data_IF_173378607252
#
_entry.id   IF_173378607252
#
_cell.length_a   1.000
_cell.length_b   1.000
_cell.length_c   1.000
_cell.angle_alpha   90.00
_cell.angle_beta   90.00
_cell.angle_gamma   90.00
#
_symmetry.space_group_name_H-M   'P 1'
#
loop_
_entity.id
_entity.type
_entity.pdbx_description
1 polymer ?
#
# COMPACT_ATOMS: atom_id res chain seq x y z
N UNK A 1 -20.35 -39.61 20.51
CA UNK A 1 -18.87 -39.63 20.72
C UNK A 1 -18.59 -40.19 21.75
N UNK A 2 -18.93 -41.77 22.23
CA UNK A 2 -18.46 -42.99 22.56
C UNK A 2 -17.55 -44.34 22.25
N UNK A 3 -16.67 -45.01 22.75
CA UNK A 3 -16.01 -45.51 22.21
C UNK A 3 -15.96 -47.14 23.17
N UNK A 4 -16.10 -48.48 22.83
CA UNK A 4 -15.67 -49.05 24.10
C UNK A 4 -14.33 -49.86 23.45
N UNK A 5 -13.35 -49.74 24.24
CA UNK A 5 -11.64 -50.35 24.02
C UNK A 5 -11.79 -51.90 24.48
N UNK A 6 -12.70 -52.83 24.89
CA UNK A 6 -12.54 -53.94 25.81
C UNK A 6 -13.83 -54.95 25.31
N UNK A 7 -13.87 -56.09 25.38
CA UNK A 7 -15.25 -57.30 24.64
C UNK A 7 -16.02 -57.45 26.09
N UNK A 8 -15.44 -56.81 27.00
CA UNK A 8 -15.97 -56.85 28.32
C UNK A 8 -16.36 -55.92 29.41
N UNK A 9 -15.76 -54.55 28.82
CA UNK A 9 -16.40 -53.22 29.10
C UNK A 9 -17.78 -53.35 29.55
N UNK A 10 -18.26 -52.39 31.28
CA UNK A 10 -19.68 -52.67 31.21
C UNK A 10 -19.96 -51.05 31.31
N UNK A 11 -18.86 -50.32 30.77
CA UNK A 11 -18.95 -48.86 30.52
C UNK A 11 -18.56 -48.20 28.96
N UNK A 12 -19.15 -47.41 28.55
CA UNK A 12 -19.13 -46.48 27.28
C UNK A 12 -17.51 -45.46 27.77
N UNK A 13 -16.52 -45.44 27.54
CA UNK A 13 -15.56 -44.06 27.29
C UNK A 13 -15.95 -43.10 26.40
N UNK A 14 -16.10 -41.93 27.12
CA UNK A 14 -16.40 -40.44 25.98
C UNK A 14 -14.91 -40.04 25.46
N UNK A 15 -15.44 -39.76 23.98
CA UNK A 15 -14.16 -39.17 23.08
C UNK A 15 -13.90 -37.67 23.54
N UNK A 16 -12.79 -37.53 23.65
CA UNK A 16 -11.69 -36.30 24.29
C UNK A 16 -11.66 -35.12 23.27
N UNK A 17 -11.52 -34.13 23.78
CA UNK A 17 -11.45 -32.40 23.59
C UNK A 17 -10.32 -33.20 22.17
N UNK A 18 -10.83 -32.44 20.72
CA UNK A 18 -9.43 -32.88 19.44
C UNK A 18 -10.19 -34.14 18.81
N UNK A 19 -11.36 -34.94 19.37
CA UNK A 19 -11.27 -36.54 19.05
C UNK A 19 -12.97 -36.56 19.10
N UNK A 20 -13.72 -37.71 18.11
CA UNK A 20 -14.94 -37.23 18.05
C UNK A 20 -15.02 -39.13 17.45
N UNK A 21 -16.29 -39.52 17.59
CA UNK A 21 -16.98 -40.69 16.65
C UNK A 21 -18.23 -40.81 16.65
N UNK A 22 -18.93 -40.51 15.16
CA UNK A 22 -20.26 -40.22 14.30
C UNK A 22 -20.69 -41.81 14.94
N UNK A 23 -20.29 -42.84 14.78
CA UNK A 23 -20.79 -44.27 14.87
C UNK A 23 -21.08 -45.02 15.61
N UNK A 24 -21.59 -46.23 16.42
CA UNK A 24 -22.09 -46.32 17.47
C UNK A 24 -20.93 -47.94 17.05
N UNK A 25 -20.47 -48.53 18.36
CA UNK A 25 -20.23 -49.88 18.31
C UNK A 25 -18.23 -49.63 17.82
N UNK A 26 -17.56 -48.76 18.34
CA UNK A 26 -16.60 -48.24 17.85
C UNK A 26 -15.62 -48.88 18.89
N UNK A 27 -14.07 -49.20 19.07
CA UNK A 27 -13.15 -49.25 19.58
C UNK A 27 -12.36 -48.16 19.93
N UNK A 28 -12.58 -46.96 19.21
CA UNK A 28 -11.78 -45.59 19.51
C UNK A 28 -12.54 -44.79 18.98
N UNK A 29 -12.14 -43.24 19.76
CA UNK A 29 -12.38 -42.21 18.55
C UNK A 29 -11.30 -42.02 17.46
N UNK A 30 -12.11 -41.45 16.34
CA UNK A 30 -11.37 -40.45 15.51
C UNK A 30 -10.86 -39.45 15.64
N UNK A 31 -9.78 -39.05 15.16
CA UNK A 31 -9.38 -37.45 15.34
C UNK A 31 -9.47 -36.45 14.58
N UNK A 32 -9.82 -35.40 15.12
CA UNK A 32 -10.30 -34.21 14.08
C UNK A 32 -9.26 -33.55 13.33
N UNK A 33 -9.64 -33.64 11.62
CA UNK A 33 -8.75 -33.44 10.49
C UNK A 33 -8.03 -31.97 10.67
N UNK A 34 -6.84 -31.90 9.75
CA UNK A 34 -6.56 -30.66 9.65
C UNK A 34 -7.43 -30.18 9.28
N UNK A 35 -7.12 -28.42 9.38
CA UNK A 35 -8.58 -27.63 8.81
C UNK A 35 -9.87 -27.69 9.80
N UNK A 36 -9.83 -28.81 10.53
CA UNK A 36 -10.87 -28.93 11.60
C UNK A 36 -10.80 -28.89 13.09
N UNK A 37 -11.96 -29.04 13.99
CA UNK A 37 -11.69 -29.01 15.29
C UNK A 37 -12.74 -29.96 16.28
N UNK A 38 -12.64 -29.93 17.51
CA UNK A 38 -13.29 -30.40 18.04
C UNK A 38 -12.93 -29.93 19.78
N UNK A 39 -14.39 -28.96 20.31
CA UNK A 39 -13.88 -28.45 21.60
C UNK A 39 -14.91 -28.55 22.84
N UNK A 40 -15.60 -29.89 22.34
CA UNK A 40 -16.30 -30.65 23.04
C UNK A 40 -16.26 -31.60 23.19
N UNK A 41 -16.34 -32.31 24.66
CA UNK A 41 -16.12 -34.24 24.89
C UNK A 41 -17.15 -34.64 23.92
N UNK A 42 -17.65 -36.18 24.38
CA UNK A 42 -18.73 -36.80 23.32
C UNK A 42 -19.44 -36.61 21.89
N UNK A 43 -18.11 -35.63 21.60
CA UNK A 43 -18.33 -35.18 20.06
C UNK A 43 -18.53 -36.31 18.85
N UNK A 44 -19.53 -35.92 18.21
CA UNK A 44 -20.53 -37.10 17.14
C UNK A 44 -20.03 -36.69 15.75
N UNK A 45 -19.07 -35.12 15.52
CA UNK A 45 -18.84 -34.90 14.42
C UNK A 45 -17.62 -33.91 14.71
N UNK A 46 -16.65 -33.35 13.83
CA UNK A 46 -15.85 -32.19 13.94
C UNK A 46 -16.22 -31.19 13.25
N UNK A 47 -15.84 -29.62 13.53
CA UNK A 47 -16.35 -28.56 12.95
C UNK A 47 -14.87 -27.62 12.08
N UNK A 48 -15.45 -27.69 10.75
CA UNK A 48 -14.60 -26.71 9.98
C UNK A 48 -13.99 -25.13 10.47
N UNK A 49 -12.67 -24.81 10.59
CA UNK A 49 -11.94 -23.76 10.79
C UNK A 49 -12.73 -22.93 10.10
N UNK A 50 -13.37 -21.75 10.45
CA UNK A 50 -13.92 -20.26 9.99
C UNK A 50 -12.71 -19.78 9.13
N UNK A 51 -13.84 -18.70 7.92
CA UNK A 51 -12.74 -17.70 7.26
C UNK A 51 -11.93 -16.95 8.53
N UNK A 52 -10.97 -16.70 8.14
CA UNK A 52 -9.73 -15.88 9.17
C UNK A 52 -9.25 -16.89 9.65
N UNK A 53 -9.55 -18.45 10.12
CA UNK A 53 -8.82 -18.92 11.15
C UNK A 53 -8.47 -20.34 9.74
N UNK A 54 -7.59 -21.41 10.60
CA UNK A 54 -6.85 -22.52 10.00
C UNK A 54 -6.26 -23.36 11.03
N UNK A 55 -6.14 -24.54 10.74
CA UNK A 55 -5.26 -25.61 11.56
C UNK A 55 -4.41 -26.81 10.64
N UNK A 56 -3.14 -26.72 11.10
CA UNK A 56 -1.89 -27.46 10.28
C UNK A 56 -2.23 -28.77 10.83
N UNK A 57 -2.63 -29.26 12.16
CA UNK A 57 -2.62 -30.29 12.85
C UNK A 57 -4.00 -30.91 12.84
N UNK A 58 -3.80 -32.17 12.71
CA UNK A 58 -5.02 -32.96 13.45
C UNK A 58 -4.94 -33.75 14.55
N UNK A 59 -6.28 -33.76 15.40
CA UNK A 59 -6.58 -33.90 16.71
C UNK A 59 -6.58 -32.86 17.96
N UNK A 60 -7.48 -31.67 17.15
CA UNK A 60 -7.09 -30.30 17.59
C UNK A 60 -8.03 -29.79 17.88
N UNK A 61 -8.16 -29.20 18.89
CA UNK A 61 -9.84 -28.78 20.17
C UNK A 61 -9.91 -27.02 19.46
N UNK A 62 -9.04 -26.40 18.47
CA UNK A 62 -9.32 -25.08 18.35
C UNK A 62 -8.84 -24.81 17.37
N UNK A 63 -8.99 -23.38 16.40
CA UNK A 63 -8.27 -23.14 15.39
C UNK A 63 -7.51 -22.22 15.56
N UNK A 64 -6.41 -21.78 14.93
CA UNK A 64 -6.02 -20.70 15.35
C UNK A 64 -5.93 -19.85 14.03
N UNK A 65 -5.80 -18.35 15.05
CA UNK A 65 -6.08 -17.34 13.65
C UNK A 65 -4.94 -17.25 13.18
N UNK A 66 -5.19 -16.34 11.24
CA UNK A 66 -4.24 -15.99 10.81
C UNK A 66 -3.30 -14.70 11.26
N UNK A 67 -2.57 -14.82 10.75
CA UNK A 67 -1.43 -14.04 11.62
C UNK A 67 -1.46 -12.35 10.95
N UNK A 68 -1.22 -11.51 11.98
CA UNK A 68 -0.80 -10.15 10.52
C UNK A 68 -0.30 -10.46 9.52
N UNK A 69 -0.57 -9.44 8.13
CA UNK A 69 0.18 -10.29 6.91
C UNK A 69 -0.48 -10.72 6.45
N UNK A 70 -1.67 -12.04 6.83
CA UNK A 70 -1.86 -12.94 5.93
C UNK A 70 -3.46 -13.15 6.23
N UNK A 71 -4.09 -14.26 5.25
CA UNK A 71 -5.50 -14.11 5.59
C UNK A 71 -5.99 -15.24 5.39
N UNK A 72 -7.09 -15.79 5.79
CA UNK A 72 -7.75 -17.34 5.27
C UNK A 72 -9.10 -17.13 4.81
N UNK A 73 -9.48 -16.91 3.41
CA UNK A 73 -10.54 -16.76 2.76
C UNK A 73 -11.03 -17.98 2.49
N UNK A 74 -11.11 -19.18 2.93
CA UNK A 74 -11.61 -20.68 2.98
C UNK A 74 -12.13 -21.30 4.36
N UNK A 75 -13.14 -21.95 4.22
CA UNK A 75 -13.50 -22.85 5.72
C UNK A 75 -12.53 -24.20 5.21
N UNK A 76 -11.66 -24.54 6.84
CA UNK A 76 -11.44 -25.86 6.91
C UNK A 76 -10.01 -25.58 6.41
N UNK A 77 -9.02 -24.78 6.56
CA UNK A 77 -8.29 -24.69 5.68
C UNK A 77 -7.29 -24.85 6.45
N UNK A 78 -5.88 -25.62 6.08
CA UNK A 78 -5.13 -26.43 6.95
C UNK A 78 -3.60 -25.18 7.09
N UNK A 79 -3.63 -23.74 5.89
CA UNK A 79 -2.90 -23.06 5.96
C UNK A 79 -3.51 -21.84 5.68
N UNK A 80 -2.50 -20.57 5.87
CA UNK A 80 -2.43 -19.37 5.94
C UNK A 80 -2.23 -18.91 4.60
N UNK A 81 -2.71 -17.78 4.15
CA UNK A 81 -2.39 -17.13 3.00
C UNK A 81 -1.36 -15.54 2.87
N UNK A 82 -0.34 -15.35 2.57
CA UNK A 82 0.50 -14.15 2.76
C UNK A 82 -0.45 -12.53 1.50
N UNK A 83 -0.54 -11.93 2.64
CA UNK A 83 -0.57 -10.74 1.65
C UNK A 83 0.26 -10.17 0.47
N UNK A 84 -0.16 -10.35 -0.79
CA UNK A 84 0.80 -9.79 -1.60
C UNK A 84 1.09 -8.39 -1.42
N UNK A 85 2.05 -8.24 -2.70
CA UNK A 85 2.59 -6.38 -2.67
C UNK A 85 1.18 -5.86 -3.44
N UNK A 86 1.43 -4.66 -2.52
CA UNK A 86 0.65 -3.26 -2.82
C UNK A 86 -1.16 -3.63 -2.02
N UNK A 87 -0.93 -5.00 -1.14
CA UNK A 87 -1.80 -4.86 0.33
C UNK A 87 -1.19 -5.65 1.66
N UNK A 88 -1.73 -5.02 2.48
CA UNK A 88 -1.39 -5.50 3.85
C UNK A 88 -2.39 -5.83 4.93
N UNK A 89 -1.92 -6.18 5.81
CA UNK A 89 -3.14 -6.55 6.98
C UNK A 89 -2.56 -6.50 8.31
N UNK A 90 -3.37 -5.55 9.02
CA UNK A 90 -2.45 -5.33 10.86
C UNK A 90 -3.22 -6.14 11.60
N UNK A 91 -4.09 -6.85 11.15
CA UNK A 91 -4.92 -7.67 12.36
C UNK A 91 -4.88 -8.91 12.21
N UNK A 92 -4.73 -10.06 12.96
CA UNK A 92 -5.11 -11.64 13.15
C UNK A 92 -6.41 -11.53 13.00
N UNK A 93 -6.62 -12.56 12.39
CA UNK A 93 -7.79 -13.51 11.98
C UNK A 93 -8.37 -12.88 11.10
N UNK A 94 -7.77 -12.66 9.96
CA UNK A 94 -8.93 -12.19 8.89
C UNK A 94 -9.03 -12.48 7.41
N UNK A 95 -9.82 -12.93 6.60
CA UNK A 95 -10.37 -13.52 5.86
C UNK A 95 -9.96 -12.51 4.76
N UNK A 96 -9.44 -11.27 4.45
CA UNK A 96 -8.92 -11.04 3.12
C UNK A 96 -7.47 -10.04 3.29
N UNK A 97 -6.86 -9.56 2.34
CA UNK A 97 -5.92 -8.43 2.58
C UNK A 97 -6.50 -7.07 2.53
N UNK A 98 -6.04 -6.12 3.01
CA UNK A 98 -6.27 -4.58 2.52
C UNK A 98 -5.70 -3.99 1.67
N UNK A 99 -6.14 -3.54 0.32
CA UNK A 99 -5.00 -2.57 -0.51
C UNK A 99 -4.55 -1.30 0.00
N UNK A 100 -3.50 -1.23 -0.64
CA UNK A 100 -3.11 0.24 -0.23
C UNK A 100 -3.59 1.64 -0.93
N UNK A 101 -4.00 2.64 -0.28
CA UNK A 101 -4.13 3.54 -0.28
C UNK A 101 -3.91 4.55 -1.42
N UNK A 102 -4.11 5.37 -2.00
CA UNK A 102 -3.63 6.46 -2.83
C UNK A 102 -2.91 6.95 -2.23
N UNK A 103 -1.48 7.26 -2.70
CA UNK A 103 -0.69 8.10 -1.87
C UNK A 103 0.10 7.31 -0.80
N UNK A 104 -0.33 6.27 -1.14
CA UNK A 104 0.91 4.83 -0.49
C UNK A 104 1.14 3.38 -1.03
N UNK A 105 2.43 2.83 -0.65
CA UNK A 105 1.97 1.80 -1.51
C UNK A 105 2.79 0.28 -0.27
N UNK A 106 2.66 -0.70 -0.73
CA UNK A 106 3.45 -2.11 -0.01
C UNK A 106 4.37 -2.54 -0.92
N UNK A 107 5.34 -2.64 -0.58
CA UNK A 107 6.54 -3.35 -1.69
C UNK A 107 6.73 -5.03 -1.17
N UNK A 108 6.38 -5.50 0.11
CA UNK A 108 6.78 -6.78 0.55
C UNK A 108 5.71 -7.00 0.52
N UNK A 109 5.45 -8.61 0.45
CA UNK A 109 4.24 -9.50 0.73
C UNK A 109 4.16 -9.54 2.13
N UNK A 110 3.39 -9.85 3.21
CA UNK A 110 2.77 -10.39 4.60
C UNK A 110 3.43 -9.02 5.28
N UNK A 111 2.94 -7.66 4.79
CA UNK A 111 2.90 -6.44 4.97
C UNK A 111 1.80 -6.18 6.07
N UNK A 112 1.94 -5.59 7.05
CA UNK A 112 1.29 -4.98 8.17
C UNK A 112 0.60 -3.97 8.30
N UNK A 113 1.39 -2.82 7.30
CA UNK A 113 1.22 -1.49 7.20
C UNK A 113 1.28 -1.10 5.78
N UNK A 114 0.84 0.36 5.50
CA UNK A 114 1.05 0.40 3.93
C UNK A 114 1.87 1.72 4.13
N UNK A 115 3.21 2.27 2.90
CA UNK A 115 3.83 3.22 3.60
C UNK A 115 3.69 4.32 2.25
N UNK A 116 3.66 5.59 3.11
CA UNK A 116 3.93 7.20 2.43
C UNK A 116 4.60 6.97 1.46
N UNK A 117 3.87 7.49 0.73
CA UNK A 117 4.58 8.23 -0.64
C UNK A 117 5.89 9.11 -0.11
N UNK A 118 7.18 9.58 -0.69
CA UNK A 118 7.90 10.52 -0.11
C UNK A 118 7.80 12.00 -0.62
N UNK A 119 8.17 12.86 -0.23
CA UNK A 119 8.65 14.07 -0.90
C UNK A 119 8.90 14.06 -2.16
N UNK A 120 8.29 14.94 -3.14
CA UNK A 120 8.96 14.41 -4.62
C UNK A 120 8.24 13.53 -5.27
N UNK A 121 7.41 12.38 -4.77
CA UNK A 121 6.71 11.04 -4.96
C UNK A 121 5.39 10.95 -4.85
N UNK A 122 4.35 10.46 -5.76
CA UNK A 122 3.08 10.33 -5.67
C UNK A 122 2.14 8.83 -5.96
N UNK A 123 1.32 8.68 -5.41
CA UNK A 123 0.39 7.59 -6.55
C UNK A 123 -1.08 7.73 -5.99
N UNK A 124 -1.71 7.33 -7.67
CA UNK A 124 -3.26 8.11 -7.60
C UNK A 124 -3.97 6.75 -7.58
N UNK A 125 -3.34 5.84 -7.59
CA UNK A 125 -4.03 4.49 -7.44
C UNK A 125 -3.85 3.67 -6.25
N UNK A 126 -5.21 2.85 -5.64
CA UNK A 126 -4.53 1.91 -4.59
C UNK A 126 -3.93 0.60 -5.30
N UNK A 127 -3.43 -0.56 -3.89
CA UNK A 127 -2.62 -1.75 -4.67
C UNK A 127 -1.84 -1.23 -5.00
N UNK A 128 -1.00 -0.07 -4.65
CA UNK A 128 0.23 -0.27 -5.84
C UNK A 128 1.30 -0.98 -4.71
N UNK A 129 2.11 -1.28 -5.70
CA UNK A 129 3.80 -1.56 -4.69
C UNK A 129 4.85 -0.15 -5.09
N UNK A 130 4.26 0.62 -5.33
CA UNK A 130 5.80 1.85 -5.00
C UNK A 130 5.09 2.78 -5.30
N UNK A 131 5.65 4.18 -5.25
CA UNK A 131 5.45 5.19 -5.65
C UNK A 131 5.95 5.85 -7.03
N UNK A 132 5.05 6.96 -7.81
CA UNK A 132 5.62 7.51 -8.79
C UNK A 132 6.56 9.17 -8.50
N UNK A 133 7.85 9.26 -9.28
CA UNK A 133 7.74 10.43 -9.38
C UNK A 133 6.69 11.33 -9.70
N UNK A 134 7.27 12.89 -9.17
CA UNK A 134 6.46 13.87 -10.22
C UNK A 134 7.51 14.18 -11.41
N UNK A 135 6.43 14.64 -12.46
CA UNK A 135 7.04 14.82 -13.80
C UNK A 135 7.46 15.96 -13.77
N UNK A 136 8.78 16.65 -14.77
CA UNK A 136 9.21 17.43 -14.92
C UNK A 136 7.63 18.44 -14.90
N UNK A 137 8.20 19.80 -14.70
CA UNK A 137 6.96 21.06 -14.54
C UNK A 137 5.54 20.90 -13.50
N UNK A 138 6.20 19.87 -12.59
CA UNK A 138 5.53 19.91 -11.60
C UNK A 138 6.31 18.75 -9.98
N UNK A 139 5.39 19.22 -9.23
CA UNK A 139 6.44 19.01 -7.97
C UNK A 139 5.44 17.70 -6.56
N UNK A 140 5.77 17.72 -5.72
CA UNK A 140 5.16 17.07 -5.02
C UNK A 140 5.96 17.35 -3.12
N UNK A 141 5.15 18.07 -2.22
CA UNK A 141 5.51 19.34 -1.20
C UNK A 141 5.07 18.31 -0.17
N UNK A 142 4.39 17.29 -0.08
CA UNK A 142 3.64 16.85 1.12
C UNK A 142 3.95 15.08 0.74
N UNK A 143 4.14 14.45 1.54
CA UNK A 143 3.83 13.13 1.97
C UNK A 143 3.06 12.47 1.90
N UNK A 144 2.48 11.13 1.48
CA UNK A 144 1.19 10.39 1.22
C UNK A 144 0.28 11.21 -0.14
N UNK A 145 0.89 11.85 -1.02
CA UNK A 145 0.25 12.52 -1.80
C UNK A 145 -0.39 11.77 -3.26
N UNK A 146 -1.39 11.69 -3.51
CA UNK A 146 -2.07 11.20 -4.38
C UNK A 146 -2.02 11.95 -5.74
N UNK A 147 -1.73 12.40 -5.88
CA UNK A 147 -1.46 13.63 -7.20
C UNK A 147 -0.17 14.73 -6.89
N UNK A 148 0.61 15.10 -7.94
CA UNK A 148 1.29 16.14 -8.37
C UNK A 148 1.01 17.84 -8.07
N UNK A 149 1.28 18.75 -8.23
CA UNK A 149 1.19 19.98 -8.39
C UNK A 149 1.77 20.50 -9.05
N UNK A 150 1.09 21.34 -10.53
CA UNK A 150 2.23 21.79 -11.70
C UNK A 150 2.71 22.94 -10.81
N UNK A 151 3.92 23.37 -11.43
CA UNK A 151 4.54 24.69 -11.03
C UNK A 151 3.54 26.11 -11.65
N UNK A 152 3.85 27.08 -10.59
CA UNK A 152 3.22 28.28 -10.95
C UNK A 152 3.88 29.20 -12.10
N UNK A 153 3.01 30.32 -12.60
CA UNK A 153 3.76 31.26 -13.53
C UNK A 153 4.70 31.73 -12.70
N UNK A 154 5.87 31.99 -13.62
CA UNK A 154 7.42 32.70 -12.70
C UNK A 154 7.79 31.45 -12.66
N UNK A 155 7.53 30.34 -12.32
CA UNK A 155 8.25 29.14 -11.53
C UNK A 155 8.35 27.90 -12.59
N UNK A 156 9.40 27.17 -12.66
CA UNK A 156 9.60 25.87 -13.46
C UNK A 156 10.48 24.47 -12.74
N UNK A 157 10.21 23.54 -13.42
CA UNK A 157 10.93 22.14 -12.57
C UNK A 157 11.47 21.74 -13.98
N UNK A 158 12.58 21.49 -14.07
CA UNK A 158 13.29 20.73 -15.08
C UNK A 158 13.27 19.03 -15.05
N UNK A 159 13.32 18.63 -13.96
CA UNK A 159 13.73 17.48 -13.15
C UNK A 159 12.38 16.71 -12.48
N UNK A 160 12.52 15.21 -12.74
CA UNK A 160 11.15 14.78 -12.32
C UNK A 160 11.62 14.21 -10.35
N UNK A 161 10.75 13.89 -9.87
CA UNK A 161 10.87 13.83 -8.39
C UNK A 161 11.20 14.55 -7.45
N UNK A 162 11.00 16.23 -8.56
CA UNK A 162 11.13 17.02 -6.93
C UNK A 162 9.84 17.64 -5.98
N UNK A 163 10.14 18.43 -4.90
CA UNK A 163 9.55 18.70 -4.03
C UNK A 163 8.89 20.22 -4.06
N UNK A 164 9.66 20.63 -5.05
CA UNK A 164 9.05 22.31 -4.98
C UNK A 164 10.06 22.50 -6.28
N UNK A 165 8.97 23.77 -7.02
CA UNK A 165 9.41 24.69 -8.35
C UNK A 165 10.77 25.87 -8.39
N UNK A 166 11.14 25.85 -9.14
CA UNK A 166 12.05 26.88 -9.24
C UNK A 166 11.97 28.13 -9.98
N UNK A 167 12.09 29.52 -9.39
CA UNK A 167 11.52 30.54 -9.41
C UNK A 167 12.70 30.47 -11.21
N UNK A 168 11.98 31.46 -11.86
CA UNK A 168 12.91 31.89 -13.39
C UNK A 168 13.86 32.58 -12.83
N UNK A 169 15.07 32.44 -13.68
CA UNK A 169 16.45 33.42 -13.62
C UNK A 169 15.89 34.96 -14.01
N UNK A 170 16.89 35.90 -13.57
CA UNK A 170 16.93 37.21 -13.93
C UNK A 170 17.65 36.99 -15.58
N UNK A 171 17.04 37.54 -16.57
CA UNK A 171 17.35 37.56 -18.22
C UNK A 171 15.94 36.70 -18.96
N UNK A 172 15.05 35.58 -17.68
CA UNK A 172 14.51 34.68 -18.17
C UNK A 172 12.66 35.23 -17.30
N UNK A 173 11.53 34.53 -18.11
CA UNK A 173 10.39 34.51 -17.63
C UNK A 173 9.66 33.00 -17.70
N UNK A 174 8.59 32.73 -17.26
CA UNK A 174 7.64 31.53 -17.48
C UNK A 174 6.68 32.32 -17.40
N UNK A 175 5.87 32.04 -18.47
CA UNK A 175 4.00 32.37 -18.75
C UNK A 175 3.55 31.60 -18.64
N UNK A 176 3.80 30.23 -18.25
CA UNK A 176 2.78 29.04 -18.66
C UNK A 176 2.96 28.35 -17.20
N UNK A 177 1.95 27.40 -16.41
CA UNK A 177 1.95 26.93 -15.51
C UNK A 177 2.48 25.46 -16.11
N UNK A 178 2.94 24.28 -14.99
CA UNK A 178 3.51 23.45 -15.41
C UNK A 178 5.03 23.50 -16.24
N UNK A 179 5.36 24.28 -16.62
CA UNK A 179 6.62 24.63 -17.09
C UNK A 179 7.36 23.79 -16.86
N UNK A 180 8.53 23.27 -17.58
CA UNK A 180 9.91 22.56 -17.22
C UNK A 180 11.16 22.72 -17.67
N UNK A 181 10.35 24.23 -18.04
CA UNK A 181 11.65 25.63 -18.43
C UNK A 181 11.35 26.16 -18.66
N UNK A 182 12.42 27.42 -18.08
CA UNK A 182 12.35 29.26 -18.48
C UNK A 182 12.39 29.62 -19.97
N UNK A 183 12.11 30.59 -20.59
CA UNK A 183 12.34 31.01 -21.58
C UNK A 183 13.42 32.59 -21.31
N UNK A 184 14.04 32.35 -22.08
CA UNK A 184 15.05 34.14 -22.50
C UNK A 184 14.74 34.95 -22.87
N UNK A 185 14.50 36.68 -21.95
CA UNK A 185 14.24 37.21 -22.70
C UNK A 185 14.58 38.22 -24.30
N UNK A 186 14.05 38.14 -24.94
CA UNK A 186 13.71 38.37 -26.31
C UNK A 186 15.48 40.07 -26.28
N UNK A 187 15.71 40.20 -27.94
CA UNK A 187 16.34 41.27 -27.63
C UNK A 187 15.83 42.75 -27.80
N UNK A 188 15.97 43.73 -27.20
CA UNK A 188 14.88 44.49 -26.77
C UNK A 188 14.42 44.47 -25.28
N UNK A 189 14.32 43.94 -24.79
CA UNK A 189 13.80 43.31 -23.76
C UNK A 189 14.94 42.64 -22.63
N UNK A 190 14.43 43.20 -20.70
CA UNK A 190 15.15 42.49 -20.17
C UNK A 190 14.71 41.78 -19.07
N UNK A 191 14.81 41.57 -18.15
CA UNK A 191 14.24 40.97 -16.59
C UNK A 191 15.11 41.10 -15.45
N UNK A 192 15.37 42.34 -14.27
CA UNK A 192 15.89 41.90 -13.78
C UNK A 192 15.86 41.24 -12.75
N UNK A 193 14.32 40.70 -12.31
CA UNK A 193 14.23 40.23 -10.90
C UNK A 193 13.60 38.62 -11.70
N UNK A 194 14.15 37.58 -10.38
CA UNK A 194 13.73 35.98 -10.32
C UNK A 194 12.43 35.83 -10.46
N UNK A 195 11.75 34.75 -10.72
CA UNK A 195 9.97 34.38 -10.67
C UNK A 195 9.18 35.38 -11.55
N UNK A 196 9.72 35.65 -12.95
CA UNK A 196 8.89 36.51 -13.45
C UNK A 196 8.33 35.89 -14.91
N UNK A 197 6.80 36.67 -14.83
CA UNK A 197 6.07 35.60 -15.89
C UNK A 197 6.34 36.54 -17.24
N UNK A 198 6.83 37.62 -17.37
CA UNK A 198 7.14 38.51 -18.35
C UNK A 198 8.50 39.14 -18.71
N UNK A 199 9.21 39.57 -19.74
CA UNK A 199 10.19 40.80 -19.72
C UNK A 199 9.95 41.94 -19.88
N UNK A 200 10.38 42.75 -19.40
CA UNK A 200 9.95 44.31 -19.74
C UNK A 200 10.96 45.01 -20.88
N UNK A 201 10.15 45.76 -21.74
CA UNK A 201 10.80 46.55 -22.57
C UNK A 201 11.36 47.50 -21.83
N UNK A 202 12.82 47.79 -22.77
CA UNK A 202 13.94 48.51 -22.15
C UNK A 202 13.27 50.19 -22.63
N UNK A 203 14.13 51.10 -21.51
CA UNK A 203 13.34 52.20 -21.73
C UNK A 203 13.83 53.07 -22.62
N UNK A 204 12.99 54.34 -22.49
CA UNK A 204 13.65 55.56 -23.82
C UNK A 204 15.01 55.98 -23.21
N UNK A 205 15.65 55.87 -24.39
CA UNK A 205 17.28 55.84 -24.14
C UNK A 205 18.21 55.04 -23.80
N UNK A 206 17.71 53.71 -23.42
CA UNK A 206 18.44 52.65 -23.35
C UNK A 206 18.08 51.56 -24.79
N UNK A 207 18.82 50.22 -24.51
CA UNK A 207 19.09 49.01 -25.11
C UNK A 207 18.96 47.95 -24.79
N UNK A 208 18.79 46.87 -25.13
CA UNK A 208 19.29 45.43 -24.93
C UNK A 208 19.39 44.93 -26.44
N UNK A 209 20.98 44.39 -26.46
CA UNK A 209 21.54 44.10 -27.61
C UNK A 209 21.54 42.28 -27.83
N UNK A 210 21.14 41.82 -26.66
CA UNK A 210 21.14 40.25 -26.81
C UNK A 210 20.50 39.67 -25.87
N UNK A 211 19.98 38.09 -26.10
CA UNK A 211 18.99 37.56 -25.40
C UNK A 211 19.23 37.50 -23.88
N UNK A 212 18.64 36.82 -23.04
CA UNK A 212 18.61 36.52 -21.63
C UNK A 212 19.20 37.66 -20.76
N UNK A 213 18.81 38.97 -21.32
CA UNK A 213 19.52 40.06 -19.99
C UNK A 213 19.13 40.42 -19.25
N UNK A 214 19.26 40.61 -18.00
CA UNK A 214 19.12 41.16 -16.67
C UNK A 214 18.88 42.45 -16.50
N UNK A 215 19.46 43.30 -17.34
CA UNK A 215 19.37 44.72 -16.98
C UNK A 215 19.83 45.06 -18.71
N UNK A 216 19.66 46.51 -18.68
CA UNK A 216 19.57 47.65 -20.13
C UNK A 216 20.79 48.64 -20.16
N UNK A 217 21.18 48.63 -21.37
CA UNK A 217 22.55 49.49 -21.69
C UNK A 217 21.96 51.11 -21.70
N UNK A 218 22.77 52.15 -20.96
CA UNK A 218 22.44 53.25 -21.56
C UNK A 218 23.18 53.77 -23.22
#
# INVERSE_FOLDING_TARGET
GYYVDSTQATSQTACSLGTYQPSTGQSSCLDADAGYYVDSTQAISQTACSLGTYQPSTAQSNCLDADAGNYVDSTGSTDQTECAVGTYQPSTGQSSCLDSDAGYYVDSTEAISQTACSLGTYQPSTAQSNCLDADAGNYVDSTGSSTQTACSLGTYQPSTGQSSCLDSDAGHYVDSTGSDSQTECAVGTYQPSTGQTDCLDSDAGYYVDSTGSSTQTA
#
